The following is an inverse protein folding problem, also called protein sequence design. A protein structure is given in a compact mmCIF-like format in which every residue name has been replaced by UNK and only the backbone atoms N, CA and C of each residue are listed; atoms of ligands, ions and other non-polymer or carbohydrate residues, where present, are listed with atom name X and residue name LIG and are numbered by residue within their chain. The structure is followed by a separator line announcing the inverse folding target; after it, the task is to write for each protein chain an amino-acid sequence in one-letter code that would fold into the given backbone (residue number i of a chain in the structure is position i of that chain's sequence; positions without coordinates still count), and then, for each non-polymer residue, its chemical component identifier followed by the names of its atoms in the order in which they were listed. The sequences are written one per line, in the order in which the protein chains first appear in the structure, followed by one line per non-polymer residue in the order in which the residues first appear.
data_IF_500723756726
#
_entry.id   IF_500723756726
#
_cell.length_a   1.000
_cell.length_b   1.000
_cell.length_c   1.000
_cell.angle_alpha   90.00
_cell.angle_beta   90.00
_cell.angle_gamma   90.00
#
_symmetry.space_group_name_H-M   'P 1'
#
loop_
_entity.id
_entity.type
_entity.pdbx_description
1 polymer ?
#
# COMPACT_ATOMS: atom_id res chain seq x y z
N UNK A 1 -27.45 13.99 2.16
CA UNK A 1 -27.10 12.77 0.99
C UNK A 1 -27.77 13.90 0.03
N UNK A 2 -27.00 14.50 -1.10
CA UNK A 2 -25.39 14.04 -1.37
C UNK A 2 -24.55 15.05 -1.95
N UNK A 3 -23.35 15.04 -2.22
CA UNK A 3 -22.65 15.98 -2.91
C UNK A 3 -22.92 15.30 -4.31
N UNK A 4 -22.99 15.79 -5.02
CA UNK A 4 -23.28 15.40 -6.12
C UNK A 4 -21.95 15.60 -6.74
N UNK A 5 -21.09 15.12 -7.11
CA UNK A 5 -19.04 15.35 -8.22
C UNK A 5 -19.94 15.17 -9.43
N UNK A 6 -19.94 16.42 -10.04
CA UNK A 6 -19.79 16.24 -11.75
C UNK A 6 -18.66 16.22 -12.32
N UNK A 7 -18.64 15.24 -13.49
CA UNK A 7 -17.54 15.85 -14.36
C UNK A 7 -18.35 15.77 -15.75
N UNK A 8 -17.92 17.28 -15.86
CA UNK A 8 -17.47 17.99 -16.73
C UNK A 8 -16.58 18.00 -17.86
N UNK A 9 -17.58 18.79 -19.33
CA UNK A 9 -16.70 18.36 -20.88
C UNK A 9 -16.54 19.90 -21.13
N UNK A 10 -15.44 20.45 -21.15
CA UNK A 10 -14.79 22.13 -22.26
C UNK A 10 -15.11 21.87 -23.38
N UNK A 11 -15.56 22.82 -24.83
CA UNK A 11 -15.35 22.47 -25.71
C UNK A 11 -13.78 22.30 -25.87
N UNK A 12 -12.71 22.79 -25.09
CA UNK A 12 -11.43 22.74 -25.71
C UNK A 12 -11.35 20.97 -25.53
N UNK A 13 -12.12 20.19 -25.16
CA UNK A 13 -11.36 18.71 -25.54
C UNK A 13 -10.99 18.18 -23.81
N UNK A 14 -11.26 19.04 -23.16
CA UNK A 14 -10.70 18.53 -21.81
C UNK A 14 -12.12 18.18 -20.60
N UNK A 15 -11.73 17.29 -19.73
CA UNK A 15 -12.68 16.73 -19.00
C UNK A 15 -12.03 17.33 -17.68
N UNK A 16 -12.96 17.69 -16.61
CA UNK A 16 -12.86 18.09 -15.18
C UNK A 16 -13.67 17.81 -14.07
N UNK A 17 -13.67 17.74 -13.45
CA UNK A 17 -14.57 17.56 -12.20
C UNK A 17 -14.94 18.99 -11.36
N UNK A 18 -16.55 19.06 -10.64
CA UNK A 18 -16.96 19.97 -9.86
C UNK A 18 -17.97 19.64 -8.95
N UNK A 19 -17.71 20.18 -7.83
CA UNK A 19 -19.15 20.08 -7.16
C UNK A 19 -20.17 20.15 -7.55
N UNK A 20 -21.39 19.94 -7.08
CA UNK A 20 -22.62 20.58 -7.40
C UNK A 20 -22.55 21.90 -6.93
N UNK A 21 -23.60 23.29 -7.38
CA UNK A 21 -23.11 24.41 -7.08
C UNK A 21 -22.15 25.15 -7.11
N UNK A 22 -21.23 24.75 -7.35
CA UNK A 22 -19.78 25.90 -7.82
C UNK A 22 -19.53 26.37 -9.21
N UNK A 23 -19.06 27.39 -8.82
CA UNK A 23 -18.48 28.31 -10.40
C UNK A 23 -17.68 27.08 -10.99
N UNK A 24 -17.97 26.77 -12.36
CA UNK A 24 -17.60 25.87 -13.37
C UNK A 24 -16.35 26.62 -14.10
N UNK A 25 -15.27 26.18 -14.50
CA UNK A 25 -14.41 27.00 -15.20
C UNK A 25 -13.44 26.03 -15.66
N UNK A 26 -12.96 25.83 -16.70
CA UNK A 26 -12.27 25.00 -17.73
C UNK A 26 -10.59 24.78 -16.75
N UNK A 27 -10.27 23.65 -16.01
CA UNK A 27 -8.87 24.12 -15.29
C UNK A 27 -7.63 23.87 -16.32
N UNK A 28 -8.10 23.70 -17.44
CA UNK A 28 -7.17 23.78 -18.54
C UNK A 28 -6.82 25.18 -19.60
N UNK A 29 -7.98 25.67 -20.07
CA UNK A 29 -8.31 26.73 -20.75
C UNK A 29 -9.04 27.89 -20.27
N UNK A 30 -9.48 27.63 -18.80
CA UNK A 30 -10.68 28.76 -18.09
C UNK A 30 -11.81 29.58 -18.72
N UNK A 31 -11.97 29.08 -19.80
CA UNK A 31 -13.48 29.24 -20.44
C UNK A 31 -14.65 28.32 -19.26
N UNK A 32 -15.49 29.28 -18.91
CA UNK A 32 -16.73 29.12 -18.33
C UNK A 32 -18.05 28.73 -19.41
N UNK A 33 -18.06 29.24 -20.36
CA UNK A 33 -19.10 29.07 -21.59
C UNK A 33 -19.11 27.15 -21.85
N UNK A 34 -20.42 27.31 -22.32
CA UNK A 34 -20.32 26.09 -23.33
C UNK A 34 -19.69 24.46 -22.67
N UNK A 35 -19.99 24.19 -21.61
CA UNK A 35 -19.12 23.30 -20.69
C UNK A 35 -20.56 22.54 -20.08
N UNK A 36 -20.43 20.91 -20.43
CA UNK A 36 -21.40 20.35 -20.64
C UNK A 36 -21.54 19.10 -19.34
N UNK A 37 -22.07 18.68 -18.81
CA UNK A 37 -22.48 17.90 -17.78
C UNK A 37 -22.10 16.03 -18.81
N UNK A 38 -21.19 15.36 -18.08
CA UNK A 38 -21.27 14.32 -18.93
C UNK A 38 -21.74 13.09 -18.21
N UNK A 39 -21.44 12.87 -17.11
CA UNK A 39 -21.78 12.39 -15.56
C UNK A 39 -21.76 12.71 -14.33
N UNK A 40 -22.51 12.48 -13.33
CA UNK A 40 -22.63 12.51 -11.76
C UNK A 40 -22.00 11.27 -11.36
N UNK A 41 -21.42 11.74 -9.52
CA UNK A 41 -20.74 10.42 -9.07
C UNK A 41 -21.01 10.97 -7.51
N UNK A 42 -21.37 9.75 -6.89
CA UNK A 42 -21.76 10.30 -5.34
C UNK A 42 -20.18 9.92 -4.56
N UNK A 43 -19.24 10.13 -4.94
CA UNK A 43 -17.67 10.47 -4.17
C UNK A 43 -16.68 11.05 -5.00
N UNK A 44 -15.74 11.88 -4.56
CA UNK A 44 -15.00 12.23 -5.35
C UNK A 44 -14.06 11.58 -5.71
N UNK A 45 -13.37 10.29 -5.20
CA UNK A 45 -12.72 9.29 -5.59
C UNK A 45 -13.37 9.08 -7.34
N UNK A 46 -14.76 8.45 -7.21
CA UNK A 46 -15.14 7.67 -8.38
C UNK A 46 -14.82 9.09 -9.69
N UNK A 47 -15.19 10.15 -9.11
CA UNK A 47 -15.16 11.33 -10.08
C UNK A 47 -13.69 11.25 -10.66
N UNK A 48 -12.37 11.80 -9.68
CA UNK A 48 -11.33 11.77 -10.06
C UNK A 48 -10.96 10.76 -11.09
N UNK A 49 -11.15 9.42 -10.58
CA UNK A 49 -10.92 8.23 -11.88
C UNK A 49 -11.79 7.61 -13.06
N UNK A 50 -12.71 8.59 -12.95
CA UNK A 50 -13.64 9.15 -14.31
C UNK A 50 -12.74 10.11 -14.89
N UNK A 51 -12.26 11.49 -14.57
CA UNK A 51 -11.26 12.41 -15.18
C UNK A 51 -10.60 12.18 -15.87
N UNK A 52 -9.62 11.16 -15.43
CA UNK A 52 -8.23 10.16 -15.45
C UNK A 52 -8.35 9.71 -17.04
N UNK A 53 -9.68 8.94 -16.93
CA UNK A 53 -10.11 7.70 -17.81
C UNK A 53 -10.74 8.87 -19.20
N UNK A 54 -11.46 9.53 -18.74
CA UNK A 54 -11.53 10.84 -19.85
C UNK A 54 -10.55 11.48 -20.71
N UNK A 55 -9.13 11.76 -19.88
CA UNK A 55 -8.49 12.27 -20.59
C UNK A 55 -7.30 11.49 -21.09
N UNK A 56 -7.48 10.50 -20.99
CA UNK A 56 -6.38 9.56 -21.25
C UNK A 56 -6.62 9.69 -23.39
N UNK A 57 -5.55 9.37 -23.62
CA UNK A 57 -5.58 9.18 -25.29
C UNK A 57 -5.85 7.54 -24.91
N UNK A 58 -6.90 7.08 -26.34
CA UNK A 58 -7.30 5.77 -26.38
C UNK A 58 -5.95 5.10 -27.00
N UNK A 59 -5.44 5.47 -28.06
CA UNK A 59 -3.77 4.80 -28.24
C UNK A 59 -2.82 4.48 -27.01
N UNK A 60 -3.37 5.18 -25.47
CA UNK A 60 -2.48 4.75 -24.87
C UNK A 60 -2.66 3.92 -23.18
N UNK A 61 -4.47 4.23 -23.95
CA UNK A 61 -5.43 3.45 -22.69
C UNK A 61 -5.14 1.92 -22.15
N UNK A 62 -4.63 1.02 -23.15
CA UNK A 62 -4.40 -0.43 -23.65
C UNK A 62 -3.27 -0.47 -22.33
N UNK A 63 -1.71 -0.16 -22.82
CA UNK A 63 -0.55 -0.12 -22.05
C UNK A 63 -0.44 0.39 -21.10
N UNK A 64 -1.24 1.79 -20.58
CA UNK A 64 -1.09 2.17 -18.65
C UNK A 64 -2.08 1.14 -17.98
N UNK A 65 -2.89 0.19 -18.88
CA UNK A 65 -4.15 -0.56 -18.21
C UNK A 65 -2.90 -1.79 -17.49
N UNK A 66 -2.52 -2.24 -18.90
CA UNK A 66 -1.58 -3.62 -18.68
C UNK A 66 -0.15 -3.05 -17.38
N UNK A 67 -0.02 -2.47 -17.70
CA UNK A 67 0.86 -1.30 -16.56
C UNK A 67 0.66 -1.94 -15.73
N UNK A 68 -0.13 -1.13 -15.49
CA UNK A 68 -0.72 -0.60 -13.88
C UNK A 68 -1.28 -2.02 -13.24
N UNK A 69 -2.17 -3.08 -14.15
CA UNK A 69 -2.22 -4.39 -13.57
C UNK A 69 -1.40 -5.18 -13.55
N UNK A 70 -0.03 -5.19 -13.94
CA UNK A 70 0.95 -6.03 -13.66
C UNK A 70 1.99 -5.35 -12.26
N UNK A 71 1.95 -3.92 -12.24
CA UNK A 71 2.33 -3.78 -11.28
C UNK A 71 1.38 -3.92 -9.77
N UNK A 72 0.02 -4.04 -9.75
CA UNK A 72 -0.60 -4.20 -8.69
C UNK A 72 -0.57 -5.81 -8.46
N UNK A 73 -0.37 -6.63 -9.12
CA UNK A 73 0.20 -8.20 -9.19
C UNK A 73 0.97 -8.01 -8.76
N UNK A 74 2.13 -7.77 -8.89
CA UNK A 74 3.65 -7.84 -8.05
C UNK A 74 3.20 -7.40 -7.01
N UNK A 75 2.56 -6.23 -6.67
CA UNK A 75 2.76 -5.68 -5.25
C UNK A 75 1.82 -6.32 -4.44
N UNK A 76 0.78 -7.14 -4.99
CA UNK A 76 -0.04 -8.09 -4.45
C UNK A 76 0.74 -9.63 -3.84
N UNK A 77 1.54 -9.77 -5.04
CA UNK A 77 2.33 -10.79 -4.66
C UNK A 77 3.51 -10.83 -3.88
N UNK A 78 4.36 -9.54 -4.03
CA UNK A 78 5.93 -9.29 -3.00
C UNK A 78 4.60 -9.35 -1.09
N UNK A 79 3.30 -8.27 -0.69
CA UNK A 79 2.52 -8.48 0.03
C UNK A 79 2.41 -10.09 0.96
N UNK A 80 1.98 -11.01 -0.03
CA UNK A 80 1.39 -12.04 0.35
C UNK A 80 2.62 -13.07 0.51
N UNK A 81 3.97 -12.85 -0.01
CA UNK A 81 5.07 -13.19 0.42
C UNK A 81 5.39 -13.23 1.75
N UNK A 82 5.51 -11.67 2.05
CA UNK A 82 6.29 -10.35 3.44
C UNK A 82 5.31 -11.39 4.22
N UNK A 83 3.82 -11.26 4.13
CA UNK A 83 2.86 -11.51 5.26
C UNK A 83 3.38 -13.17 5.63
N UNK A 84 2.81 -14.18 4.87
CA UNK A 84 3.64 -15.61 5.32
C UNK A 84 4.37 -15.51 5.83
N UNK A 85 5.61 -15.21 5.41
CA UNK A 85 6.69 -15.29 5.87
C UNK A 85 6.96 -14.51 7.19
N UNK A 86 6.53 -13.09 7.64
CA UNK A 86 6.43 -12.77 8.64
C UNK A 86 5.74 -13.66 9.85
N UNK A 87 4.82 -14.20 9.79
CA UNK A 87 3.92 -15.37 10.60
C UNK A 87 4.69 -16.10 11.29
N UNK A 88 5.24 -16.83 9.94
CA UNK A 88 6.70 -18.13 10.27
C UNK A 88 7.58 -17.33 11.05
N UNK A 89 8.06 -16.29 10.94
CA UNK A 89 9.16 -15.76 11.67
C UNK A 89 8.89 -15.25 13.04
N UNK A 90 7.92 -14.45 12.97
CA UNK A 90 7.22 -14.19 14.64
C UNK A 90 6.70 -15.81 15.63
N UNK A 91 6.73 -17.16 14.52
CA UNK A 91 6.07 -18.14 15.27
C UNK A 91 7.35 -18.47 15.50
N UNK A 92 8.68 -18.68 15.25
CA UNK A 92 10.05 -19.32 15.01
C UNK A 92 10.35 -18.46 16.18
N UNK A 93 10.59 -17.27 16.17
CA UNK A 93 10.99 -16.90 17.56
C UNK A 93 10.49 -16.42 18.90
N UNK A 94 9.05 -16.66 18.49
CA UNK A 94 8.41 -17.26 20.31
C UNK A 94 8.40 -18.52 20.57
N UNK A 95 8.37 -19.95 19.52
CA UNK A 95 9.26 -20.96 19.80
C UNK A 95 10.63 -20.84 20.64
N UNK A 96 11.36 -20.61 19.88
CA UNK A 96 12.83 -19.97 20.28
C UNK A 96 12.80 -19.22 21.78
N UNK A 97 11.31 -18.54 22.39
CA UNK A 97 11.82 -17.75 23.91
C UNK A 97 11.23 -19.09 24.61
N UNK A 98 12.31 -19.13 25.50
CA UNK A 98 12.78 -19.56 26.63
C UNK A 98 11.26 -19.36 27.82
N UNK A 99 11.14 -20.35 28.81
CA UNK A 99 9.94 -20.42 29.82
C UNK A 99 10.27 -18.84 30.38
N UNK A 100 11.38 -18.74 30.64
CA UNK A 100 11.29 -17.60 31.58
C UNK A 100 11.08 -16.15 30.41
N UNK A 101 10.62 -16.22 29.37
CA UNK A 101 10.39 -15.07 28.56
C UNK A 101 11.88 -14.39 27.84
N UNK A 102 12.84 -15.19 27.86
CA UNK A 102 14.00 -14.79 26.98
C UNK A 102 13.98 -15.35 25.79
N UNK A 103 14.98 -15.04 24.95
CA UNK A 103 14.80 -15.43 23.80
C UNK A 103 16.83 -15.28 23.55
N UNK A 104 17.39 -16.23 22.95
CA UNK A 104 18.57 -15.90 22.78
C UNK A 104 19.14 -16.29 21.29
N UNK A 105 20.34 -16.08 20.75
CA UNK A 105 20.79 -16.06 19.53
C UNK A 105 20.88 -17.51 18.65
N UNK A 106 21.16 -17.94 19.61
CA UNK A 106 21.27 -19.58 19.29
C UNK A 106 20.14 -20.38 19.22
N UNK A 107 18.67 -20.36 20.23
CA UNK A 107 17.94 -20.78 20.27
C UNK A 107 16.73 -20.01 18.93
N UNK A 108 16.77 -18.93 18.48
CA UNK A 108 16.38 -18.07 17.30
C UNK A 108 16.59 -18.63 15.92
N UNK A 109 18.25 -19.15 15.98
CA UNK A 109 19.14 -19.99 14.90
C UNK A 109 18.81 -20.77 14.64
N UNK A 110 18.92 -22.00 15.75
CA UNK A 110 18.42 -23.16 15.90
C UNK A 110 16.92 -23.29 15.32
N UNK A 111 15.67 -22.34 15.73
CA UNK A 111 14.40 -22.68 15.53
C UNK A 111 14.04 -22.13 14.27
N UNK A 112 14.72 -21.24 13.33
CA UNK A 112 15.30 -21.11 11.92
C UNK A 112 15.85 -21.94 10.95
N UNK A 113 16.47 -22.85 11.67
CA UNK A 113 16.98 -24.07 10.91
C UNK A 113 15.73 -25.03 10.91
N UNK A 114 15.03 -24.93 11.79
CA UNK A 114 13.79 -26.29 11.73
C UNK A 114 12.69 -25.65 11.24
N UNK A 115 12.44 -24.06 11.13
CA UNK A 115 11.58 -24.00 10.23
C UNK A 115 11.76 -23.32 8.85
N UNK A 116 12.47 -24.32 8.35
CA UNK A 116 13.24 -23.94 7.27
C UNK A 116 13.44 -22.47 6.27
N UNK A 117 14.17 -21.80 7.40
CA UNK A 117 13.96 -20.03 7.34
C UNK A 117 15.62 -19.98 7.56
N UNK A 118 16.28 -20.64 7.34
CA UNK A 118 17.87 -20.54 6.83
C UNK A 118 18.32 -19.47 5.79
N UNK A 119 17.76 -19.12 4.95
CA UNK A 119 18.07 -17.57 4.68
C UNK A 119 17.76 -16.36 5.06
N UNK A 120 17.21 -16.79 6.36
CA UNK A 120 17.28 -15.01 7.47
C UNK A 120 18.46 -15.19 8.11
N UNK A 121 19.25 -13.69 7.77
CA UNK A 121 20.18 -13.23 9.23
C UNK A 121 19.37 -12.72 10.44
N UNK A 122 19.32 -13.68 11.13
CA UNK A 122 19.14 -13.96 12.45
C UNK A 122 19.77 -12.77 13.28
N UNK A 123 20.88 -12.29 12.91
CA UNK A 123 21.43 -10.98 13.80
C UNK A 123 21.21 -10.10 13.42
N UNK A 124 20.71 -9.79 11.90
CA UNK A 124 20.14 -8.52 11.72
C UNK A 124 18.77 -8.40 11.83
N UNK A 125 17.30 -9.68 11.71
CA UNK A 125 16.61 -9.49 12.57
C UNK A 125 16.42 -8.92 13.67
N UNK A 126 17.71 -9.68 14.63
CA UNK A 126 16.94 -9.41 16.12
C UNK A 126 17.69 -7.75 16.24
N UNK A 127 18.64 -7.66 15.57
CA UNK A 127 19.27 -6.09 15.86
C UNK A 127 17.95 -4.76 15.04
N UNK A 128 17.10 -5.28 14.19
CA UNK A 128 16.19 -4.68 14.00
C UNK A 128 15.26 -4.55 14.78
N UNK A 129 14.54 -5.89 15.60
CA UNK A 129 13.57 -5.77 16.40
C UNK A 129 13.62 -5.72 17.61
N UNK A 130 15.10 -4.63 18.14
CA UNK A 130 15.57 -4.22 19.51
C UNK A 130 15.38 -2.37 19.28
N UNK A 131 15.59 -2.47 17.62
CA UNK A 131 15.73 -0.78 17.03
C UNK A 131 14.30 -0.29 17.06
N UNK A 132 13.29 -1.46 16.61
CA UNK A 132 11.88 -0.83 16.89
C UNK A 132 11.09 -1.31 17.87
N UNK A 133 11.77 -1.66 19.09
CA UNK A 133 10.97 -1.17 20.36
C UNK A 133 10.03 -3.16 20.19
N UNK A 134 10.05 -3.72 19.61
CA UNK A 134 9.58 -4.99 19.65
C UNK A 134 10.38 -5.84 20.84
N UNK A 135 12.24 -6.02 20.54
CA UNK A 135 12.60 -6.70 21.73
C UNK A 135 13.19 -5.53 22.98
N UNK A 136 13.66 -5.85 24.17
CA UNK A 136 14.91 -5.18 24.68
C UNK A 136 15.72 -6.13 25.05
N UNK A 137 16.85 -5.75 24.79
CA UNK A 137 18.09 -6.70 25.22
C UNK A 137 17.76 -6.55 26.51
N UNK A 138 18.49 -7.96 26.90
CA UNK A 138 18.47 -8.62 28.83
C UNK A 138 19.80 -8.87 29.07
N UNK A 139 20.95 -9.13 27.55
CA UNK A 139 22.44 -9.11 28.51
C UNK A 139 23.13 -9.36 27.00
N UNK A 140 23.75 -10.30 27.07
CA UNK A 140 24.94 -10.56 25.97
C UNK A 140 23.99 -12.12 25.08
N UNK A 141 24.11 -11.42 23.71
CA UNK A 141 23.05 -12.79 23.24
C UNK A 141 21.35 -12.95 23.64
N UNK A 142 21.40 -11.91 24.30
CA UNK A 142 20.12 -12.26 25.01
C UNK A 142 18.94 -10.87 25.17
N UNK A 143 17.76 -11.37 24.49
CA UNK A 143 17.13 -10.71 24.35
C UNK A 143 15.78 -11.03 24.99
N UNK A 144 14.44 -10.30 25.36
CA UNK A 144 13.05 -10.33 25.84
C UNK A 144 12.00 -9.28 24.74
N UNK A 145 10.78 -10.20 25.52
CA UNK A 145 9.45 -9.06 23.94
C UNK A 145 9.44 -8.41 24.98
N UNK A 146 9.13 -6.43 24.48
CA UNK A 146 8.75 -5.30 24.96
C UNK A 146 7.09 -5.86 25.06
N UNK A 147 6.56 -5.25 25.86
CA UNK A 147 5.31 -5.64 26.51
C UNK A 147 4.73 -4.86 25.61
#
# INVERSE_FOLDING_TARGET
MGDNWLLLRCPCGNFFGSSLGSGTSCTRCSNSADIITVSSYQSPEKLAKAVSRSNLPDELSAEVTEKLSKAESRHMKARRRESQNFDSVISAMRDATGTNGIITLGSVSDSFAENELAGIDVWELINDAEREGILYRAGDEMWGWVQ
#
